data_IF_964734070880
#
_entry.id   IF_964734070880
#
_cell.length_a   1.000
_cell.length_b   1.000
_cell.length_c   1.000
_cell.angle_alpha   90.00
_cell.angle_beta   90.00
_cell.angle_gamma   90.00
#
_symmetry.space_group_name_H-M   'P 1'
#
loop_
_entity.id
_entity.type
_entity.pdbx_description
1 polymer ?
#
# COMPACT_ATOMS: atom_id res chain seq x y z
N UNK A 1 -16.47 2.34 -8.62
CA UNK A 1 -15.75 0.96 -8.03
C UNK A 1 -15.39 1.13 -6.65
N UNK A 2 -15.25 -0.22 -5.95
CA UNK A 2 -15.06 -0.65 -4.62
C UNK A 2 -13.90 -1.37 -4.66
N UNK A 3 -13.13 -0.70 -3.91
CA UNK A 3 -11.38 -1.21 -4.08
C UNK A 3 -11.59 -2.34 -2.71
N UNK A 4 -11.09 -3.81 -3.26
CA UNK A 4 -11.53 -4.84 -2.30
C UNK A 4 -10.43 -4.20 -1.23
N UNK A 5 -10.67 -4.27 0.13
CA UNK A 5 -10.45 -3.88 1.28
C UNK A 5 -10.94 -4.81 2.22
N UNK A 6 -9.97 -5.60 2.81
CA UNK A 6 -9.84 -6.23 4.62
C UNK A 6 -9.18 -5.52 5.36
N UNK A 7 -9.40 -4.52 6.39
CA UNK A 7 -8.68 -4.00 6.92
C UNK A 7 -8.26 -5.11 8.86
N UNK A 8 -9.12 -6.38 8.89
CA UNK A 8 -8.59 -7.20 9.91
C UNK A 8 -7.26 -8.10 9.33
N UNK A 9 -7.59 -8.49 7.46
CA UNK A 9 -6.39 -9.37 7.07
C UNK A 9 -5.40 -8.60 6.86
N UNK A 10 -5.64 -7.32 6.69
CA UNK A 10 -4.88 -6.12 6.32
C UNK A 10 -4.03 -6.58 4.74
N UNK A 11 -5.33 -6.35 4.33
CA UNK A 11 -5.50 -6.59 2.80
C UNK A 11 -5.87 -5.78 2.01
N UNK A 12 -4.95 -5.43 0.27
CA UNK A 12 -6.23 -4.44 -0.84
C UNK A 12 -5.67 -5.24 -1.65
N UNK A 13 -6.84 -4.93 -2.26
CA UNK A 13 -7.22 -6.15 -3.51
C UNK A 13 -6.93 -7.57 -3.54
N UNK A 14 -6.69 -8.47 -2.55
CA UNK A 14 -6.06 -9.56 -2.12
C UNK A 14 -4.51 -9.69 -2.04
N UNK A 15 -3.73 -8.41 -1.92
CA UNK A 15 -2.75 -8.35 -1.70
C UNK A 15 -2.40 -8.25 0.21
N UNK A 16 -1.76 -8.90 0.59
CA UNK A 16 -1.16 -8.67 2.10
C UNK A 16 -0.78 -7.88 2.63
N UNK A 17 -0.06 -6.87 3.23
CA UNK A 17 0.58 -6.38 4.48
C UNK A 17 0.80 -6.78 5.33
N UNK A 18 2.14 -6.31 5.85
CA UNK A 18 2.67 -7.26 7.03
C UNK A 18 2.60 -6.15 8.21
N UNK A 19 2.39 -4.82 7.82
CA UNK A 19 2.02 -3.89 9.25
C UNK A 19 1.14 -3.12 8.64
N UNK A 20 0.56 -2.86 9.78
CA UNK A 20 -0.84 -1.33 9.54
C UNK A 20 -0.53 -0.54 8.82
N UNK A 21 1.36 0.07 9.12
CA UNK A 21 1.58 1.01 9.03
C UNK A 21 1.96 0.28 7.22
N UNK A 22 2.31 0.12 7.21
CA UNK A 22 2.64 -0.26 5.54
C UNK A 22 1.17 -0.25 4.69
N UNK A 23 0.00 -1.14 5.45
CA UNK A 23 -1.53 -1.08 4.80
C UNK A 23 -2.09 0.13 4.87
N UNK A 24 -2.19 1.06 5.79
CA UNK A 24 -2.62 2.46 5.93
C UNK A 24 -1.40 3.15 4.55
N UNK A 25 -0.41 3.46 4.80
CA UNK A 25 0.42 4.35 4.08
C UNK A 25 -0.18 3.87 2.08
N UNK A 26 0.00 2.74 1.66
CA UNK A 26 -0.23 2.09 0.49
C UNK A 26 -1.48 2.16 0.20
N UNK A 27 -3.00 2.11 1.11
CA UNK A 27 -4.86 2.69 1.39
C UNK A 27 -4.12 3.90 1.19
N UNK A 28 -3.85 4.76 2.12
CA UNK A 28 -4.06 6.45 1.25
C UNK A 28 -3.04 6.89 0.14
N UNK A 29 -2.21 6.25 -0.41
CA UNK A 29 -1.57 6.60 -1.95
C UNK A 29 -2.52 6.27 -2.79
N UNK A 30 -3.03 5.12 -2.82
CA UNK A 30 -4.00 4.68 -3.58
C UNK A 30 -5.45 5.38 -4.03
N UNK A 31 -5.56 5.30 -2.59
CA UNK A 31 -7.37 6.26 -2.37
C UNK A 31 -6.80 8.00 -2.83
N UNK A 32 -5.79 8.43 -3.14
CA UNK A 32 -5.54 10.09 -3.25
C UNK A 32 -5.26 9.89 -4.54
N UNK A 33 -4.66 8.77 -5.49
CA UNK A 33 -5.07 8.74 -6.87
C UNK A 33 -6.14 8.24 -7.56
N UNK A 34 -7.23 7.58 -6.59
CA UNK A 34 -8.72 7.23 -7.03
C UNK A 34 -9.35 8.42 -6.73
N UNK A 35 -8.99 9.25 -6.33
CA UNK A 35 -10.10 10.36 -6.37
C UNK A 35 -9.56 11.37 -7.59
N UNK A 36 -8.49 11.27 -8.19
CA UNK A 36 -7.95 11.69 -9.85
C UNK A 36 -8.63 11.20 -10.56
N UNK A 37 -9.10 10.49 -10.43
CA UNK A 37 -9.92 9.30 -11.77
C UNK A 37 -8.85 8.20 -11.43
N UNK A 38 -8.24 7.90 -11.44
CA UNK A 38 -7.27 6.65 -11.51
C UNK A 38 -7.57 5.31 -11.09
N UNK A 39 -7.67 4.18 -11.75
CA UNK A 39 -7.93 2.87 -11.39
C UNK A 39 -6.91 2.24 -11.03
N UNK A 40 -6.66 1.63 -10.11
CA UNK A 40 -5.77 0.96 -9.37
C UNK A 40 -6.01 -0.25 -9.60
N UNK A 41 -4.92 -1.06 -10.16
CA UNK A 41 -4.57 -2.59 -10.38
C UNK A 41 -3.86 -3.38 -9.25
N UNK A 42 -3.82 -4.80 -9.29
CA UNK A 42 -3.05 -5.49 -8.38
C UNK A 42 -1.64 -5.33 -8.82
N UNK A 43 -1.32 -5.01 -9.79
CA UNK A 43 0.04 -4.88 -10.18
C UNK A 43 0.24 -3.29 -9.51
N UNK A 44 -0.38 -2.45 -9.22
CA UNK A 44 -0.07 -0.91 -8.54
C UNK A 44 0.22 -1.25 -7.02
N UNK A 45 -1.00 -1.93 -6.92
CA UNK A 45 -0.94 -2.61 -4.99
C UNK A 45 0.40 -3.26 -4.94
N UNK A 46 0.73 -4.13 -5.44
CA UNK A 46 2.21 -4.79 -5.39
C UNK A 46 3.12 -4.03 -5.45
N UNK A 47 3.03 -3.27 -6.16
CA UNK A 47 4.13 -2.04 -6.58
C UNK A 47 4.18 -1.37 -5.51
N UNK A 48 3.42 -0.90 -4.83
CA UNK A 48 3.50 0.27 -3.70
C UNK A 48 3.77 -0.52 -2.43
N UNK A 49 3.49 -2.24 -2.08
CA UNK A 49 4.08 -2.97 -1.18
C UNK A 49 5.32 -2.52 -1.61
N UNK A 50 5.83 -2.82 -2.63
CA UNK A 50 7.16 -2.90 -2.52
C UNK A 50 8.35 -2.01 -1.96
N UNK A 51 7.66 -0.57 -2.75
CA UNK A 51 7.87 0.63 -2.33
C UNK A 51 7.92 0.77 -1.06
N UNK A 52 7.01 0.30 -0.27
CA UNK A 52 6.38 0.82 1.31
C UNK A 52 7.33 0.19 2.33
N UNK A 53 7.65 -1.09 1.93
CA UNK A 53 8.73 -1.71 2.35
C UNK A 53 10.30 -1.48 2.25
N UNK A 54 10.16 -1.53 1.14
CA UNK A 54 12.31 -0.74 0.87
C UNK A 54 11.96 0.69 1.04
N UNK A 55 11.52 1.76 1.21
CA UNK A 55 11.51 3.03 2.42
C UNK A 55 11.85 2.78 3.65
N UNK A 56 11.08 1.63 4.29
CA UNK A 56 11.30 1.52 5.71
C UNK A 56 12.27 0.82 5.46
N UNK A 57 13.05 0.23 4.57
CA UNK A 57 14.64 -0.33 4.50
C UNK A 57 15.57 0.05 4.83
N UNK A 58 15.15 1.87 3.64
CA UNK A 58 16.15 3.09 3.64
C UNK A 58 16.14 3.70 4.45
N UNK A 59 15.16 3.62 5.65
CA UNK A 59 15.41 4.71 6.71
C UNK A 59 15.98 4.03 7.81
N UNK A 60 15.91 2.61 7.60
CA UNK A 60 16.44 2.08 8.74
C UNK A 60 17.88 2.24 9.10
N UNK A 61 18.38 2.65 7.10
CA UNK A 61 19.87 2.23 7.21
C UNK A 61 20.30 3.90 7.48
N UNK A 62 19.63 5.11 7.10
CA UNK A 62 20.22 6.10 6.93
C UNK A 62 20.03 6.80 8.63
N UNK A 63 19.37 6.24 9.40
CA UNK A 63 19.42 6.32 10.81
C UNK A 63 20.29 5.40 11.70
N UNK A 64 21.04 4.84 10.93
CA UNK A 64 22.30 4.22 11.64
C UNK A 64 23.75 5.04 11.15
#
# INVERSE_FOLDING_TARGET
MSLNIDEKALTIMDIKFDTLQEFKGAWYAISSNMYEGYEPTKEDILQLKEYVTTKKGLKNYAEK
#
